data_IF_577857639630
#
_entry.id   IF_577857639630
#
_cell.length_a   1.000
_cell.length_b   1.000
_cell.length_c   1.000
_cell.angle_alpha   90.00
_cell.angle_beta   90.00
_cell.angle_gamma   90.00
#
_symmetry.space_group_name_H-M   'P 1'
#
loop_
_entity.id
_entity.type
_entity.pdbx_description
1 polymer ?
#
# COMPACT_ATOMS: atom_id res chain seq x y z
N UNK A 1 -28.45 -26.93 18.57
CA UNK A 1 -27.20 -27.39 17.75
C UNK A 1 -27.17 -26.64 16.34
N UNK A 2 -26.31 -25.40 16.30
CA UNK A 2 -25.70 -25.13 15.26
C UNK A 2 -24.57 -23.94 15.69
N UNK A 3 -23.28 -23.99 15.28
CA UNK A 3 -22.20 -22.85 15.90
C UNK A 3 -22.48 -22.21 14.56
N UNK A 4 -22.43 -20.78 15.02
CA UNK A 4 -21.90 -19.41 14.11
C UNK A 4 -20.98 -19.11 14.24
N UNK A 5 -19.46 -19.36 13.44
CA UNK A 5 -18.62 -18.65 12.95
C UNK A 5 -17.65 -17.97 13.46
N UNK A 6 -16.05 -18.30 13.92
CA UNK A 6 -15.42 -17.58 14.49
C UNK A 6 -15.24 -16.09 13.50
N UNK A 7 -15.34 -14.90 14.83
CA UNK A 7 -15.14 -13.77 14.11
C UNK A 7 -13.36 -13.65 13.38
N UNK A 8 -13.66 -13.20 12.45
CA UNK A 8 -11.97 -12.88 11.77
C UNK A 8 -11.34 -12.07 12.47
N UNK A 9 -9.98 -12.18 13.49
CA UNK A 9 -9.26 -10.86 14.82
C UNK A 9 -8.34 -10.23 13.32
N UNK A 10 -8.73 -9.60 12.20
CA UNK A 10 -8.14 -8.61 11.35
C UNK A 10 -8.72 -7.74 10.60
N UNK A 11 -8.78 -7.17 11.90
CA UNK A 11 -9.37 -5.27 11.54
C UNK A 11 -8.26 -4.34 12.02
N UNK A 12 -7.70 -4.28 11.04
CA UNK A 12 -6.69 -3.13 10.98
C UNK A 12 -6.24 -2.02 12.06
N UNK A 13 -4.51 -2.39 11.96
CA UNK A 13 -3.70 -1.17 12.44
C UNK A 13 -3.45 -1.95 13.79
N UNK A 14 -2.53 -3.31 14.11
CA UNK A 14 -1.54 -2.90 15.32
C UNK A 14 -0.71 -1.69 15.48
N UNK A 15 -0.73 -0.81 16.19
CA UNK A 15 -0.02 0.12 16.54
C UNK A 15 1.64 0.32 16.70
N UNK A 16 1.85 -1.48 17.42
CA UNK A 16 3.34 -1.80 17.17
C UNK A 16 4.02 -2.35 15.91
N UNK A 17 2.98 -2.31 14.87
CA UNK A 17 3.61 -2.63 13.68
C UNK A 17 3.83 -1.51 12.63
N UNK A 18 3.36 -0.33 12.82
CA UNK A 18 3.56 0.71 11.95
C UNK A 18 4.59 1.14 11.97
N UNK A 19 5.72 1.32 11.13
CA UNK A 19 7.16 1.70 10.81
C UNK A 19 6.97 3.42 10.16
N UNK A 20 5.74 3.88 9.68
CA UNK A 20 5.82 4.83 8.93
C UNK A 20 6.42 5.87 9.03
N UNK A 21 6.30 6.66 10.41
CA UNK A 21 7.19 7.50 11.43
C UNK A 21 8.59 7.44 11.92
N UNK A 22 9.06 5.79 11.35
CA UNK A 22 10.32 5.09 11.58
C UNK A 22 11.39 5.68 9.99
N UNK A 23 10.33 5.43 8.83
CA UNK A 23 11.12 6.33 7.47
C UNK A 23 11.19 7.45 7.91
N UNK A 24 12.62 7.90 7.15
CA UNK A 24 12.77 9.31 6.82
C UNK A 24 12.21 9.69 5.61
N UNK A 25 11.73 10.70 5.01
CA UNK A 25 11.22 11.35 3.96
C UNK A 25 11.71 10.66 2.41
N UNK A 26 13.25 10.96 2.71
CA UNK A 26 13.82 10.07 1.39
C UNK A 26 13.78 8.54 1.54
N UNK A 27 13.18 7.49 2.06
CA UNK A 27 12.79 6.41 2.50
C UNK A 27 11.49 6.00 1.80
N UNK A 28 10.36 7.01 2.46
CA UNK A 28 9.07 7.07 1.40
C UNK A 28 9.03 7.10 0.41
N UNK A 29 9.76 8.38 -0.14
CA UNK A 29 10.14 8.82 -1.49
C UNK A 29 10.34 7.32 -2.20
N UNK A 30 11.71 6.76 -1.37
CA UNK A 30 11.94 5.71 -2.62
C UNK A 30 10.81 4.49 -2.31
N UNK A 31 10.32 4.42 -1.87
CA UNK A 31 9.18 3.32 -1.77
C UNK A 31 8.18 3.66 -2.63
N UNK A 32 7.71 5.20 -3.19
CA UNK A 32 6.86 5.55 -3.79
C UNK A 32 7.62 5.82 -5.34
N UNK A 33 8.90 5.82 -5.40
CA UNK A 33 9.28 5.35 -7.04
C UNK A 33 9.44 4.63 -7.46
N UNK A 34 9.67 3.45 -5.93
CA UNK A 34 10.21 1.18 -6.58
C UNK A 34 8.46 1.46 -7.05
N UNK A 35 7.48 1.90 -6.50
CA UNK A 35 5.83 1.60 -6.97
C UNK A 35 5.86 1.91 -8.45
N UNK A 36 6.10 3.44 -8.46
CA UNK A 36 5.41 4.27 -9.61
C UNK A 36 6.35 3.14 -10.62
N UNK A 37 7.87 2.45 -10.68
CA UNK A 37 8.30 1.90 -11.78
C UNK A 37 7.46 0.98 -12.55
N UNK A 38 6.71 -0.01 -11.53
CA UNK A 38 5.95 -1.19 -12.11
C UNK A 38 4.56 -0.83 -12.25
N UNK A 39 3.56 0.76 -11.59
CA UNK A 39 2.18 1.38 -12.11
C UNK A 39 2.57 1.28 -13.39
N UNK A 40 1.72 0.21 -14.09
CA UNK A 40 1.32 0.44 -15.90
C UNK A 40 0.62 1.71 -16.23
N UNK A 41 1.72 2.24 -16.60
CA UNK A 41 1.07 3.62 -17.10
C UNK A 41 -0.17 3.59 -18.21
N UNK A 42 -1.54 4.04 -17.94
CA UNK A 42 -2.07 4.40 -18.73
C UNK A 42 -2.00 6.57 -18.75
N UNK A 43 -1.45 7.01 -18.57
CA UNK A 43 -0.96 8.72 -18.77
C UNK A 43 -1.69 9.67 -19.64
N UNK A 44 -2.75 8.59 -20.30
CA UNK A 44 -3.75 8.88 -21.19
C UNK A 44 -4.99 9.23 -19.74
N UNK A 45 -5.11 8.92 -19.15
CA UNK A 45 -6.35 9.18 -18.34
C UNK A 45 -6.02 10.40 -17.64
N UNK A 46 -7.21 11.17 -17.90
CA UNK A 46 -7.31 12.38 -17.66
C UNK A 46 -6.82 13.07 -15.90
N UNK A 47 -7.25 12.13 -15.01
CA UNK A 47 -6.99 12.11 -13.63
C UNK A 47 -5.53 11.51 -13.16
N UNK A 48 -4.64 11.16 -14.23
CA UNK A 48 -3.22 10.70 -13.68
C UNK A 48 -2.79 11.20 -12.62
N UNK A 49 -2.41 12.75 -13.49
CA UNK A 49 -1.97 14.26 -12.66
C UNK A 49 -2.21 14.03 -11.18
N UNK A 50 -3.54 13.91 -10.81
CA UNK A 50 -3.97 14.44 -9.51
C UNK A 50 -4.38 13.21 -8.49
N UNK A 51 -4.19 11.97 -8.86
CA UNK A 51 -4.43 10.94 -8.52
C UNK A 51 -3.53 10.72 -7.29
N UNK A 52 -4.11 10.77 -6.03
CA UNK A 52 -3.05 10.74 -4.97
C UNK A 52 -3.82 9.25 -4.40
N UNK A 53 -3.33 8.33 -3.87
CA UNK A 53 -3.93 6.87 -2.88
C UNK A 53 -2.89 7.04 -1.80
N UNK A 54 -3.57 6.99 -0.41
CA UNK A 54 -3.01 6.51 0.38
C UNK A 54 -2.90 5.02 0.79
N UNK A 55 -2.29 4.54 0.89
CA UNK A 55 -2.07 3.01 0.97
C UNK A 55 -0.93 2.42 2.56
N UNK A 56 -1.83 1.41 2.98
CA UNK A 56 -1.34 0.95 3.66
C UNK A 56 -0.77 -0.34 3.92
N UNK A 57 0.58 -0.79 3.39
CA UNK A 57 1.45 -1.77 2.77
C UNK A 57 1.66 -2.83 4.16
N UNK A 58 1.88 -3.98 4.17
CA UNK A 58 2.14 -4.82 4.83
C UNK A 58 3.21 -5.52 4.34
N UNK A 59 4.76 -5.35 4.91
CA UNK A 59 5.71 -5.96 4.31
C UNK A 59 6.43 -6.64 5.31
N UNK A 60 6.73 -8.02 4.68
CA UNK A 60 7.24 -9.32 5.81
C UNK A 60 9.16 -9.01 5.73
N UNK A 61 8.97 -9.70 6.38
CA UNK A 61 11.11 -9.59 7.39
C UNK A 61 11.76 -9.88 6.16
N UNK A 62 12.07 -9.67 5.00
CA UNK A 62 12.60 -9.19 3.56
C UNK A 62 12.42 -8.35 3.43
N UNK A 63 11.41 -6.99 3.66
CA UNK A 63 11.05 -6.20 2.88
C UNK A 63 10.26 -6.36 1.82
N UNK A 64 9.42 -7.42 1.43
CA UNK A 64 8.77 -7.70 0.43
C UNK A 64 7.25 -7.32 0.71
N UNK A 65 6.85 -6.63 0.05
CA UNK A 65 4.96 -6.56 0.12
C UNK A 65 4.21 -7.45 -0.14
N UNK A 66 3.30 -7.60 0.97
CA UNK A 66 2.33 -8.48 1.18
C UNK A 66 1.11 -8.97 0.76
N UNK A 67 0.91 -7.14 1.56
CA UNK A 67 -0.69 -7.01 1.37
C UNK A 67 -0.48 -5.51 1.24
N UNK A 68 -1.56 -5.38 0.55
CA UNK A 68 -1.61 -3.40 0.48
C UNK A 68 -3.28 -2.88 0.87
N UNK A 69 -4.05 -2.23 1.55
CA UNK A 69 -4.73 -2.03 1.89
C UNK A 69 -4.88 -0.16 1.30
N UNK A 70 -6.86 0.20 1.82
CA UNK A 70 -6.46 1.63 1.29
C UNK A 70 -6.83 2.10 2.76
N UNK A 71 -6.02 2.96 2.99
CA UNK A 71 -6.45 4.38 4.19
C UNK A 71 -7.65 4.39 4.01
N UNK A 72 -8.45 4.52 4.85
CA UNK A 72 -9.84 5.22 5.19
C UNK A 72 -10.18 6.32 4.12
N UNK A 73 -9.75 6.98 3.70
CA UNK A 73 -9.53 8.26 3.06
C UNK A 73 -9.62 7.86 1.21
N UNK A 74 -9.12 6.81 1.03
CA UNK A 74 -8.32 6.64 -0.32
C UNK A 74 -9.70 5.15 -0.15
N UNK A 75 -9.97 4.56 0.32
CA UNK A 75 -11.34 3.62 0.31
C UNK A 75 -12.66 4.53 0.11
N UNK A 76 -13.26 5.47 1.22
CA UNK A 76 -13.90 6.12 0.84
C UNK A 76 -13.98 6.48 -0.57
N UNK A 77 -12.72 7.21 -1.27
CA UNK A 77 -13.08 7.47 -3.07
C UNK A 77 -13.10 6.31 -3.84
N UNK A 78 -12.51 5.56 -3.33
CA UNK A 78 -12.04 4.42 -4.27
C UNK A 78 -13.70 3.55 -4.01
N UNK A 79 -14.85 3.37 -3.24
CA UNK A 79 -16.21 3.15 -2.99
C UNK A 79 -16.64 4.04 -3.74
N UNK A 80 -16.97 5.51 -3.81
CA UNK A 80 -18.04 6.44 -4.56
C UNK A 80 -17.55 6.75 -5.99
N UNK A 81 -16.24 6.22 -6.55
CA UNK A 81 -15.82 6.66 -8.02
C UNK A 81 -15.17 5.89 -8.33
N UNK A 82 -15.75 4.91 -9.55
CA UNK A 82 -14.99 3.90 -10.18
C UNK A 82 -14.39 4.09 -10.94
N UNK A 83 -13.70 5.07 -11.53
CA UNK A 83 -12.93 5.60 -12.25
C UNK A 83 -11.48 5.61 -11.37
N UNK A 84 -11.59 6.22 -10.33
CA UNK A 84 -10.76 6.54 -9.02
C UNK A 84 -10.32 4.92 -8.65
N UNK A 85 -11.43 3.83 -8.76
CA UNK A 85 -11.13 2.51 -8.21
C UNK A 85 -10.30 1.61 -8.84
N UNK A 86 -10.49 2.12 -10.21
CA UNK A 86 -9.86 1.18 -11.38
C UNK A 86 -7.78 2.04 -10.96
N UNK A 87 -7.96 3.80 -10.81
CA UNK A 87 -6.27 3.80 -10.65
C UNK A 87 -5.68 3.03 -9.41
N UNK A 88 -6.77 3.26 -8.11
CA UNK A 88 -6.43 2.77 -6.32
C UNK A 88 -6.01 1.11 -6.93
N UNK A 89 -6.54 0.50 -7.78
CA UNK A 89 -6.73 -1.10 -7.47
C UNK A 89 -5.50 -1.27 -8.73
N UNK A 90 -5.26 -0.68 -9.49
CA UNK A 90 -4.03 -0.67 -10.40
C UNK A 90 -2.52 -0.21 -9.68
N UNK A 91 -2.80 0.63 -8.83
CA UNK A 91 -1.85 1.25 -7.78
C UNK A 91 -1.28 -0.08 -6.96
N UNK A 92 -2.16 -0.84 -6.26
CA UNK A 92 -2.23 -2.14 -5.38
C UNK A 92 -1.46 -2.88 -6.31
N UNK A 93 -2.03 -3.36 -7.37
CA UNK A 93 -1.37 -4.69 -8.01
C UNK A 93 0.24 -3.93 -8.15
N UNK A 94 0.45 -3.16 -8.64
CA UNK A 94 1.90 -2.18 -9.06
C UNK A 94 2.56 -2.27 -7.79
N UNK A 95 2.33 -2.38 -6.18
CA UNK A 95 2.69 -2.68 -5.17
C UNK A 95 3.28 -3.86 -5.02
N UNK A 96 2.11 -5.08 -4.93
CA UNK A 96 2.28 -6.65 -5.19
C UNK A 96 3.08 -7.18 -6.56
N UNK A 97 3.24 -6.05 -7.40
CA UNK A 97 3.92 -6.73 -8.78
C UNK A 97 5.55 -7.06 -8.64
N UNK A 98 5.77 -8.81 -8.50
CA UNK A 98 6.84 -9.91 -8.27
C UNK A 98 8.26 -8.72 -8.30
N UNK A 99 7.94 -7.64 -9.57
CA UNK A 99 9.34 -6.70 -9.87
C UNK A 99 9.58 -5.67 -8.88
N UNK A 100 8.47 -5.21 -8.35
CA UNK A 100 8.18 -4.15 -7.44
C UNK A 100 7.97 -4.36 -5.93
N UNK A 101 7.47 -5.38 -5.60
CA UNK A 101 7.02 -5.86 -4.40
C UNK A 101 8.09 -5.18 -3.25
N UNK A 102 9.55 -5.63 -3.62
CA UNK A 102 10.50 -5.76 -3.04
C UNK A 102 10.69 -3.76 -2.63
N UNK A 103 10.54 -3.88 -1.63
CA UNK A 103 10.25 -2.15 -1.58
C UNK A 103 11.84 -1.99 -0.40
N UNK A 104 12.30 -0.81 -0.86
CA UNK A 104 13.59 -0.19 0.01
C UNK A 104 13.50 -0.03 1.13
N UNK A 105 13.20 -1.58 2.02
CA UNK A 105 12.90 -0.82 3.73
C UNK A 105 14.40 -1.04 3.95
N UNK A 106 14.95 0.02 4.98
CA UNK A 106 16.08 -0.04 5.91
C UNK A 106 16.33 -1.07 6.70
N UNK A 107 17.60 -1.75 6.80
CA UNK A 107 18.03 -3.16 7.47
C UNK A 107 17.18 -3.09 8.88
N UNK A 108 17.49 -1.43 9.68
CA UNK A 108 16.79 -1.71 10.87
C UNK A 108 15.71 -1.72 10.78
N UNK A 109 14.91 -2.30 10.07
CA UNK A 109 13.20 -2.28 9.55
C UNK A 109 12.80 -3.41 9.27
N UNK A 110 14.13 -4.56 8.98
CA UNK A 110 13.56 -5.59 8.65
C UNK A 110 14.02 -6.74 9.63
N UNK A 111 13.34 -8.05 9.08
CA UNK A 111 13.64 -9.15 10.11
C UNK A 111 11.70 -9.48 10.67
N UNK A 112 11.19 -8.19 10.62
CA UNK A 112 9.21 -8.91 11.39
C UNK A 112 8.29 -8.29 10.15
N UNK A 113 7.35 -8.71 10.09
CA UNK A 113 6.34 -8.67 9.68
C UNK A 113 5.56 -6.57 10.09
N UNK A 114 5.81 -5.85 9.32
CA UNK A 114 5.77 -4.43 9.52
C UNK A 114 4.63 -3.69 8.38
N UNK A 115 3.83 -2.78 9.29
CA UNK A 115 3.26 -2.47 8.37
C UNK A 115 3.54 -0.91 7.65
N UNK A 116 3.15 0.06 6.84
CA UNK A 116 4.43 0.73 6.70
C UNK A 116 2.86 1.74 5.38
N UNK A 117 2.36 3.30 5.89
CA UNK A 117 1.72 4.02 5.43
C UNK A 117 2.33 4.87 4.48
N UNK A 118 2.20 4.82 3.20
CA UNK A 118 2.50 5.72 2.28
C UNK A 118 1.66 6.77 1.43
N UNK A 119 1.61 7.61 0.70
CA UNK A 119 1.15 8.44 -0.24
C UNK A 119 1.90 8.23 -1.33
N UNK A 120 1.03 7.08 -2.29
CA UNK A 120 0.97 6.99 -3.29
C UNK A 120 0.86 8.20 -4.61
N UNK A 121 1.69 8.76 -5.54
CA UNK A 121 1.59 9.89 -6.37
C UNK A 121 2.49 9.30 -7.32
N UNK A 122 1.68 9.11 -8.93
CA UNK A 122 2.14 8.58 -9.80
C UNK A 122 2.88 9.72 -10.66
#
# INVERSE_FOLDING_TARGET
PNPVQGGAPDGGGSPDGDITSALSATEQKAIGNSVRRCYTEDTAARNYAQFVAHLVVTVDGTGTARLVDFAPQTQAQVDSDPSYRALAERARDAVLSPTCAKLPIPQNLLGQTRQLKFVFRP
#
